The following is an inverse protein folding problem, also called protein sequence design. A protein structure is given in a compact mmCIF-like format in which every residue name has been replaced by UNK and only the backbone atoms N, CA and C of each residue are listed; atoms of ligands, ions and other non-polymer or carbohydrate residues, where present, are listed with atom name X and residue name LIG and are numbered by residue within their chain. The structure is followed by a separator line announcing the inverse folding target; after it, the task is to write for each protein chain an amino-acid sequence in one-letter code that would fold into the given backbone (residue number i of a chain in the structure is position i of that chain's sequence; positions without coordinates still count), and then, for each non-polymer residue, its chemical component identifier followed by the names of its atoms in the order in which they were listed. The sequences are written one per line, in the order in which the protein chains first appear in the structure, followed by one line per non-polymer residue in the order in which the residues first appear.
data_IF_772880437409
#
_entry.id   IF_772880437409
#
_cell.length_a   1.000
_cell.length_b   1.000
_cell.length_c   1.000
_cell.angle_alpha   90.00
_cell.angle_beta   90.00
_cell.angle_gamma   90.00
#
_symmetry.space_group_name_H-M   'P 1'
#
loop_
_entity.id
_entity.type
_entity.pdbx_description
1 polymer ?
#
# COMPACT_ATOMS: atom_id res chain seq x y z
N UNK A 1 5.07 3.04 32.78
CA UNK A 1 6.06 3.35 31.76
C UNK A 1 7.07 2.32 31.87
N UNK A 2 7.56 1.84 30.59
CA UNK A 2 8.21 0.49 30.23
C UNK A 2 9.74 0.29 31.58
N UNK A 3 10.09 -0.41 31.88
CA UNK A 3 11.47 -0.05 32.68
C UNK A 3 12.72 0.68 32.03
N UNK A 4 13.15 0.23 30.46
CA UNK A 4 13.24 1.12 29.44
C UNK A 4 13.10 2.50 29.62
N UNK A 5 12.35 3.42 29.69
CA UNK A 5 11.71 4.38 29.75
C UNK A 5 12.12 4.84 31.28
N UNK A 6 12.11 4.25 32.18
CA UNK A 6 12.71 4.75 33.59
C UNK A 6 14.31 4.73 33.52
N UNK A 7 14.80 3.99 32.89
CA UNK A 7 16.50 4.20 32.46
C UNK A 7 17.31 4.89 31.53
N UNK A 8 16.31 5.34 30.34
CA UNK A 8 16.53 6.43 29.62
C UNK A 8 16.36 7.66 30.23
N UNK A 9 15.50 7.64 30.91
CA UNK A 9 15.41 8.86 31.77
C UNK A 9 16.63 9.13 32.69
N UNK A 10 17.10 8.19 33.52
CA UNK A 10 18.04 8.02 34.20
C UNK A 10 19.07 8.53 33.53
N UNK A 11 19.57 7.94 32.65
CA UNK A 11 20.87 8.24 31.27
C UNK A 11 20.42 9.58 31.77
N UNK A 12 19.74 10.40 30.94
CA UNK A 12 19.33 11.52 30.51
C UNK A 12 19.97 12.79 31.99
N UNK A 13 18.76 12.61 33.12
CA UNK A 13 19.41 12.94 34.22
C UNK A 13 20.87 13.16 34.65
N UNK A 14 21.59 12.15 34.23
CA UNK A 14 23.34 12.05 34.58
C UNK A 14 23.72 12.55 33.59
N UNK A 15 23.60 12.64 32.42
CA UNK A 15 24.33 13.09 31.33
C UNK A 15 23.10 13.77 29.88
N UNK A 16 22.76 14.88 30.23
CA UNK A 16 21.90 15.55 29.67
C UNK A 16 22.20 16.04 28.58
N UNK A 17 23.11 15.72 28.15
CA UNK A 17 23.64 15.23 26.42
C UNK A 17 23.98 14.21 25.71
N UNK A 18 23.29 13.47 26.01
CA UNK A 18 23.64 11.55 26.04
C UNK A 18 22.39 12.02 24.49
N UNK A 19 22.78 11.93 23.46
CA UNK A 19 21.89 11.90 22.54
C UNK A 19 21.50 10.62 22.32
N UNK A 20 21.74 9.58 22.25
CA UNK A 20 21.14 8.24 21.83
C UNK A 20 19.98 8.23 23.36
N UNK A 21 20.56 8.49 23.97
CA UNK A 21 19.41 8.33 25.33
C UNK A 21 17.78 9.43 25.05
N UNK A 22 18.20 10.22 24.55
CA UNK A 22 17.30 11.36 23.68
C UNK A 22 17.26 10.60 22.96
N UNK A 23 17.25 10.01 21.91
CA UNK A 23 16.64 9.41 20.54
C UNK A 23 16.27 8.16 20.70
N UNK A 24 16.72 6.98 21.37
CA UNK A 24 15.81 6.37 22.03
C UNK A 24 14.85 6.76 22.71
N UNK A 25 14.41 7.28 23.70
CA UNK A 25 13.40 7.82 24.36
C UNK A 25 12.28 8.50 23.97
N UNK A 26 12.66 9.55 22.63
CA UNK A 26 11.45 9.92 21.55
C UNK A 26 11.47 8.61 20.74
N UNK A 27 11.74 7.52 20.48
CA UNK A 27 10.82 6.87 19.75
C UNK A 27 10.35 5.67 20.68
N UNK A 28 10.47 5.54 21.89
CA UNK A 28 9.47 5.17 23.01
C UNK A 28 8.19 5.90 23.36
N UNK A 29 8.17 6.93 23.45
CA UNK A 29 7.53 8.13 23.40
C UNK A 29 6.49 8.41 22.16
N UNK A 30 7.15 8.21 20.58
CA UNK A 30 6.29 8.34 19.90
C UNK A 30 5.22 6.89 19.59
N UNK A 31 5.74 5.86 19.77
CA UNK A 31 5.24 4.07 19.93
C UNK A 31 4.01 4.82 21.22
N UNK A 32 4.40 5.39 22.30
CA UNK A 32 2.77 5.04 23.35
C UNK A 32 2.45 6.71 22.04
N UNK A 33 2.42 7.38 21.31
CA UNK A 33 1.73 8.55 21.02
C UNK A 33 1.75 9.79 21.61
N UNK A 34 2.75 9.62 22.82
CA UNK A 34 3.15 11.12 23.43
C UNK A 34 3.76 11.64 22.47
N UNK A 35 3.64 12.67 21.59
CA UNK A 35 3.80 13.03 20.70
C UNK A 35 5.05 14.28 20.97
N UNK A 36 3.77 15.20 21.74
CA UNK A 36 4.64 16.53 22.05
C UNK A 36 5.89 16.15 23.01
N UNK A 37 6.24 15.32 23.98
CA UNK A 37 7.08 14.73 24.51
C UNK A 37 8.09 14.37 23.45
N UNK A 38 7.52 13.10 22.40
CA UNK A 38 8.64 12.48 21.57
C UNK A 38 9.67 13.50 21.03
N UNK A 39 9.08 14.60 20.44
CA UNK A 39 9.16 16.17 19.81
C UNK A 39 10.22 16.76 20.36
N UNK A 40 10.17 16.79 21.80
CA UNK A 40 11.12 17.67 22.81
C UNK A 40 12.34 16.80 22.84
N UNK A 41 12.33 15.28 22.44
CA UNK A 41 13.19 14.51 22.85
C UNK A 41 14.66 14.37 21.42
N UNK A 42 13.59 14.44 20.03
CA UNK A 42 14.22 14.00 19.05
C UNK A 42 14.85 15.81 18.60
N UNK A 43 14.27 16.85 18.71
CA UNK A 43 15.08 17.88 18.97
C UNK A 43 16.46 17.67 19.72
N UNK A 44 15.96 17.47 20.98
CA UNK A 44 17.11 17.79 21.89
C UNK A 44 18.58 16.55 20.75
N UNK A 45 17.98 15.70 20.78
CA UNK A 45 19.09 14.75 19.95
C UNK A 45 19.96 15.31 18.54
N UNK A 46 18.95 16.45 17.74
CA UNK A 46 19.41 16.77 17.02
C UNK A 46 20.24 17.83 16.92
N UNK A 47 19.88 18.88 18.25
CA UNK A 47 20.46 19.79 18.66
C UNK A 47 22.20 18.87 18.93
N UNK A 48 21.87 18.46 19.66
CA UNK A 48 23.55 17.77 20.00
C UNK A 48 24.28 16.94 19.02
N UNK A 49 23.49 16.24 18.44
CA UNK A 49 23.53 16.08 16.85
C UNK A 49 23.23 16.33 15.45
N UNK A 50 23.60 17.18 15.09
CA UNK A 50 23.15 18.05 13.50
C UNK A 50 22.91 17.20 12.16
N UNK A 51 23.94 15.99 12.52
CA UNK A 51 24.28 15.01 11.24
C UNK A 51 24.42 14.60 11.77
N UNK A 52 22.70 13.91 12.45
CA UNK A 52 22.52 12.13 12.77
C UNK A 52 21.09 11.74 11.70
N UNK A 53 21.57 11.22 10.10
CA UNK A 53 20.51 11.02 9.28
C UNK A 53 19.05 10.45 9.80
N UNK A 54 19.33 9.54 10.53
CA UNK A 54 18.23 8.97 11.25
C UNK A 54 17.26 9.53 12.19
N UNK A 55 17.73 10.36 12.65
CA UNK A 55 16.98 11.38 13.93
C UNK A 55 16.29 11.90 13.14
N UNK A 56 16.78 12.95 12.27
CA UNK A 56 16.39 13.41 10.98
C UNK A 56 15.00 12.52 10.28
N UNK A 57 15.03 11.68 10.16
CA UNK A 57 14.02 10.29 9.06
C UNK A 57 13.19 10.43 10.36
N UNK A 58 13.41 10.08 11.79
CA UNK A 58 12.22 9.05 12.34
C UNK A 58 11.67 10.66 12.97
N UNK A 59 11.87 12.02 13.33
CA UNK A 59 11.64 12.98 13.68
C UNK A 59 10.52 14.01 12.27
N UNK A 60 11.16 13.41 11.24
CA UNK A 60 9.84 13.79 9.82
C UNK A 60 8.94 13.07 10.04
N UNK A 61 9.03 11.26 10.59
CA UNK A 61 8.04 10.73 10.59
C UNK A 61 6.90 10.80 11.54
N UNK A 62 7.54 11.26 12.70
CA UNK A 62 6.74 12.00 13.61
C UNK A 62 6.08 13.21 13.44
N UNK A 63 6.65 14.18 12.50
CA UNK A 63 5.83 15.30 12.11
C UNK A 63 5.02 14.71 10.98
N UNK A 64 5.06 13.75 10.22
CA UNK A 64 3.71 13.46 9.36
C UNK A 64 2.73 12.98 10.34
N UNK A 65 2.77 12.22 11.31
CA UNK A 65 2.17 11.49 12.07
C UNK A 65 1.21 12.79 13.08
N UNK A 66 1.78 13.99 13.20
CA UNK A 66 1.42 15.08 13.98
C UNK A 66 0.43 16.06 12.74
N UNK A 67 0.64 15.92 11.60
CA UNK A 67 -0.29 16.45 10.44
C UNK A 67 1.10 17.77 9.78
N UNK A 68 1.84 17.70 10.53
CA UNK A 68 2.80 19.06 10.25
C UNK A 68 3.72 18.95 9.15
N UNK A 69 3.17 18.82 7.75
CA UNK A 69 3.61 18.03 6.72
C UNK A 69 4.75 19.00 6.00
N UNK A 70 5.01 20.29 6.42
CA UNK A 70 5.94 21.13 5.89
C UNK A 70 7.45 21.19 6.69
N UNK A 71 7.25 20.87 7.86
CA UNK A 71 8.43 20.33 8.91
C UNK A 71 8.50 18.84 8.90
N UNK A 72 7.88 18.17 8.18
CA UNK A 72 8.22 16.97 7.56
C UNK A 72 9.12 16.92 6.46
N UNK A 73 8.74 17.43 5.75
CA UNK A 73 9.14 17.83 4.36
C UNK A 73 10.89 17.83 4.64
N UNK A 74 10.81 19.24 5.38
CA UNK A 74 12.58 19.77 5.48
C UNK A 74 13.24 18.69 6.16
N UNK A 75 12.68 17.82 7.27
CA UNK A 75 13.30 16.89 7.89
C UNK A 75 13.73 15.10 6.90
N UNK A 76 12.75 15.11 6.13
CA UNK A 76 13.53 14.21 5.45
C UNK A 76 14.05 14.74 4.43
N UNK A 77 13.97 15.66 3.56
CA UNK A 77 14.99 16.31 2.84
C UNK A 77 16.59 16.60 3.83
N UNK A 78 16.32 16.74 4.79
CA UNK A 78 18.00 16.59 5.95
C UNK A 78 18.69 15.17 6.02
N UNK A 79 17.51 14.43 6.02
CA UNK A 79 17.89 13.08 6.49
C UNK A 79 19.04 12.74 5.15
N UNK A 80 17.78 13.10 3.94
CA UNK A 80 18.25 12.34 2.57
C UNK A 80 20.08 13.30 2.53
N UNK A 81 20.10 14.78 2.88
CA UNK A 81 20.88 15.45 2.54
C UNK A 81 22.02 14.80 2.98
N UNK A 82 22.03 14.19 4.57
CA UNK A 82 23.02 13.60 5.42
C UNK A 82 23.41 11.92 4.71
N UNK A 83 22.25 11.94 3.97
CA UNK A 83 22.81 10.19 3.74
C UNK A 83 21.71 10.10 2.46
N UNK A 84 22.86 10.49 1.09
CA UNK A 84 21.96 10.09 -0.09
C UNK A 84 21.28 8.40 -0.53
N UNK A 85 21.96 7.83 0.78
CA UNK A 85 21.61 5.96 0.51
C UNK A 85 20.71 5.53 1.10
N UNK A 86 19.99 7.01 2.18
CA UNK A 86 19.25 5.85 3.07
C UNK A 86 17.28 5.94 2.17
N UNK A 87 17.04 4.39 2.03
CA UNK A 87 16.24 4.29 1.11
C UNK A 87 14.80 4.60 1.77
N UNK A 88 15.31 3.84 2.82
CA UNK A 88 13.54 4.61 3.91
C UNK A 88 13.42 5.76 4.22
N UNK A 89 14.48 6.62 4.03
CA UNK A 89 13.47 8.17 3.91
C UNK A 89 13.25 8.49 2.78
N UNK A 90 14.04 8.00 1.47
CA UNK A 90 13.25 8.57 0.02
C UNK A 90 12.09 7.61 -0.04
N UNK A 91 11.78 6.98 0.30
CA UNK A 91 9.98 5.64 0.31
C UNK A 91 9.16 6.35 1.17
N UNK A 92 9.77 6.80 2.61
CA UNK A 92 8.57 7.66 3.14
C UNK A 92 8.48 9.19 3.17
N UNK A 93 9.37 9.90 2.06
CA UNK A 93 9.44 11.19 2.11
C UNK A 93 8.52 10.97 0.21
N UNK A 94 8.61 9.92 -0.38
CA UNK A 94 7.88 9.64 -1.62
C UNK A 94 6.72 9.87 -1.43
N UNK A 95 6.10 8.72 -0.01
CA UNK A 95 4.82 8.67 0.36
C UNK A 95 4.15 9.95 1.26
N UNK A 96 5.14 10.40 1.51
CA UNK A 96 4.30 12.07 1.86
C UNK A 96 4.06 12.62 0.72
N UNK A 97 5.11 13.15 -0.32
CA UNK A 97 4.36 14.04 -1.30
C UNK A 97 3.47 13.34 -2.38
N UNK A 98 3.42 12.15 -2.36
CA UNK A 98 1.70 10.87 -2.91
C UNK A 98 0.61 11.74 -1.99
N UNK A 99 0.61 11.86 -0.90
CA UNK A 99 -0.07 12.50 -0.13
C UNK A 99 -0.59 13.79 -0.55
N UNK A 100 0.78 14.57 -0.18
CA UNK A 100 0.48 16.17 -0.89
C UNK A 100 0.00 16.34 -2.51
N UNK A 101 0.02 15.36 -3.12
CA UNK A 101 -0.41 15.32 -4.92
C UNK A 101 0.34 15.82 -5.47
N UNK A 102 2.09 15.78 -4.94
CA UNK A 102 3.06 15.80 -5.33
C UNK A 102 4.05 14.95 -6.28
N UNK A 103 2.46 14.37 -7.54
CA UNK A 103 2.98 13.00 -7.94
C UNK A 103 4.61 12.79 -8.54
N UNK A 104 5.19 13.95 -9.13
CA UNK A 104 6.08 13.93 -9.82
C UNK A 104 7.35 13.79 -8.58
N UNK A 105 7.59 14.51 -7.72
CA UNK A 105 8.57 14.01 -6.96
C UNK A 105 8.21 12.72 -6.18
N UNK A 106 7.37 12.63 -5.69
CA UNK A 106 6.92 11.20 -5.39
C UNK A 106 7.24 10.23 -6.04
N UNK A 107 7.13 10.02 -7.43
CA UNK A 107 8.06 8.88 -8.19
C UNK A 107 9.32 8.88 -8.07
N UNK A 108 9.76 9.82 -8.48
CA UNK A 108 10.97 10.05 -8.66
C UNK A 108 11.82 9.84 -6.71
N UNK A 109 11.28 10.01 -5.84
CA UNK A 109 11.84 9.35 -4.36
C UNK A 109 11.82 7.79 -4.32
N UNK A 110 10.78 7.62 -4.95
CA UNK A 110 10.26 6.14 -5.10
C UNK A 110 11.60 5.27 -6.07
N UNK A 111 11.42 6.10 -7.18
CA UNK A 111 12.82 5.27 -8.09
C UNK A 111 13.98 4.99 -7.63
N UNK A 112 14.34 6.14 -6.38
CA UNK A 112 15.59 6.48 -5.57
C UNK A 112 15.92 4.77 -4.55
N UNK A 113 14.63 5.04 -3.69
CA UNK A 113 14.20 4.36 -3.08
C UNK A 113 14.71 2.32 -3.65
N UNK A 114 13.92 2.11 -4.88
CA UNK A 114 14.25 0.94 -5.77
C UNK A 114 15.50 0.82 -5.74
N UNK A 115 16.02 1.72 -6.18
CA UNK A 115 17.52 1.77 -7.13
C UNK A 115 18.68 1.57 -5.97
N UNK A 116 18.55 2.36 -4.85
CA UNK A 116 19.11 2.05 -3.52
C UNK A 116 18.90 0.58 -2.50
N UNK A 117 17.68 -0.03 -2.58
CA UNK A 117 17.20 -1.25 -2.21
C UNK A 117 16.63 -1.80 -3.08
N UNK A 118 17.22 -3.04 -3.75
CA UNK A 118 16.53 -3.39 -4.86
C UNK A 118 15.52 -4.85 -4.34
N UNK A 119 15.58 -4.69 -2.60
CA UNK A 119 14.67 -5.67 -2.09
C UNK A 119 13.46 -4.96 -1.34
N UNK A 120 13.40 -3.51 -1.23
CA UNK A 120 12.36 -2.64 -0.55
C UNK A 120 10.93 -3.01 -2.13
N UNK A 121 10.05 -4.13 -1.19
CA UNK A 121 9.11 -4.80 -1.63
C UNK A 121 8.59 -3.34 -1.82
N UNK A 122 7.88 -2.40 -0.68
CA UNK A 122 6.55 -1.79 -0.71
C UNK A 122 7.49 -0.29 -1.72
N UNK A 123 8.55 -0.33 -1.49
CA UNK A 123 8.79 1.27 -2.85
C UNK A 123 8.53 0.41 -4.41
N UNK A 124 8.62 -0.91 -4.73
CA UNK A 124 8.44 -1.32 -5.89
C UNK A 124 6.29 -0.87 -5.93
N UNK A 125 5.79 -1.72 -4.86
CA UNK A 125 4.71 -1.50 -5.24
C UNK A 125 3.82 -0.10 -5.10
N UNK A 126 4.68 0.94 -4.40
CA UNK A 126 3.45 2.45 -4.30
C UNK A 126 4.26 2.94 -5.11
N UNK A 127 5.57 3.37 -5.82
CA UNK A 127 6.05 2.96 -7.36
C UNK A 127 4.84 3.31 -8.50
N UNK A 128 4.31 1.69 -8.00
CA UNK A 128 3.69 0.76 -8.95
C UNK A 128 2.59 1.71 -9.48
N UNK A 129 1.91 1.67 -8.13
CA UNK A 129 0.94 2.64 -7.64
C UNK A 129 0.58 4.19 -8.30
N UNK A 130 1.74 4.63 -8.26
CA UNK A 130 1.75 6.05 -9.06
C UNK A 130 1.77 5.91 -10.38
N UNK A 131 2.43 4.87 -11.06
CA UNK A 131 2.26 4.86 -12.63
C UNK A 131 0.61 4.56 -13.10
N UNK A 132 0.11 5.36 -13.29
CA UNK A 132 -1.57 5.18 -13.63
C UNK A 132 -1.85 5.66 -15.05
N UNK A 133 -0.97 6.86 -16.18
CA UNK A 133 -0.68 6.64 -17.25
C UNK A 133 -0.68 5.89 -18.02
N UNK A 134 -1.17 5.46 -19.18
CA UNK A 134 -1.71 4.20 -19.67
C UNK A 134 -0.50 4.07 -20.76
N UNK A 135 0.84 4.92 -20.87
CA UNK A 135 2.20 4.76 -21.14
C UNK A 135 2.81 4.32 -20.37
N UNK A 136 2.51 4.17 -18.97
CA UNK A 136 3.18 3.84 -18.06
C UNK A 136 3.17 2.28 -17.49
N UNK A 137 1.77 1.76 -18.52
CA UNK A 137 1.39 0.42 -18.24
C UNK A 137 2.27 -0.88 -17.84
N UNK A 138 3.56 -0.82 -18.46
CA UNK A 138 4.59 -1.53 -18.66
C UNK A 138 5.38 -1.51 -17.31
N UNK A 139 5.95 0.07 -17.16
CA UNK A 139 6.58 0.46 -15.92
C UNK A 139 5.73 -0.57 -14.66
N UNK A 140 4.65 -0.06 -14.66
CA UNK A 140 3.55 -0.58 -13.59
C UNK A 140 3.46 -1.68 -13.27
N UNK A 141 3.72 -2.58 -14.74
CA UNK A 141 3.22 -4.26 -14.23
C UNK A 141 4.76 -4.75 -14.17
N UNK A 142 5.93 -4.26 -14.54
CA UNK A 142 7.10 -4.46 -14.34
C UNK A 142 7.31 -4.16 -12.37
N UNK A 143 7.03 -3.16 -12.35
CA UNK A 143 6.96 -2.48 -10.37
C UNK A 143 6.57 -3.76 -9.71
N UNK A 144 5.39 -3.78 -9.61
CA UNK A 144 4.23 -4.95 -9.01
C UNK A 144 4.61 -6.93 -9.04
N UNK A 145 5.47 -7.13 -10.11
CA UNK A 145 5.66 -8.08 -10.80
C UNK A 145 7.40 -8.38 -9.75
N UNK A 146 7.94 -7.12 -9.71
CA UNK A 146 9.59 -7.14 -8.40
C UNK A 146 8.98 -7.03 -7.18
N UNK A 147 7.74 -6.66 -6.62
CA UNK A 147 7.11 -6.87 -5.83
C UNK A 147 6.86 -8.13 -5.13
N UNK A 148 6.06 -8.84 -6.21
CA UNK A 148 5.81 -10.06 -6.16
C UNK A 148 6.75 -11.18 -5.57
N UNK A 149 7.84 -10.65 -6.76
CA UNK A 149 8.93 -12.00 -6.56
C UNK A 149 10.00 -11.59 -5.52
N UNK A 150 10.02 -10.29 -4.64
CA UNK A 150 10.37 -10.27 -3.41
C UNK A 150 9.85 -10.86 -2.19
N UNK A 151 8.55 -10.55 -2.50
CA UNK A 151 7.59 -11.06 -1.10
C UNK A 151 6.05 -11.96 -2.26
N UNK A 152 6.40 -13.53 -2.55
CA UNK A 152 5.35 -14.00 -3.08
C UNK A 152 4.10 -14.03 -2.04
N UNK A 153 3.93 -13.40 -1.05
CA UNK A 153 2.77 -13.44 -0.21
C UNK A 153 2.09 -12.23 0.30
N UNK A 154 2.53 -11.61 -0.91
CA UNK A 154 2.41 -9.15 -0.55
C UNK A 154 0.65 -9.37 -1.45
N UNK A 155 -0.26 -9.89 -0.88
CA UNK A 155 -1.76 -9.84 -1.39
C UNK A 155 -2.14 -8.79 -2.25
N UNK A 156 -1.78 -7.87 -1.49
CA UNK A 156 -2.08 -6.16 -2.30
C UNK A 156 -1.18 -6.07 -3.32
N UNK A 157 -0.06 -6.68 -3.50
CA UNK A 157 0.55 -6.48 -4.89
C UNK A 157 0.13 -7.53 -6.07
N UNK A 158 -0.52 -8.46 -6.04
CA UNK A 158 -1.36 -9.12 -6.64
C UNK A 158 -2.43 -9.26 -6.74
N UNK A 159 -3.15 -8.37 -6.02
CA UNK A 159 -4.76 -7.69 -5.97
C UNK A 159 -4.49 -6.00 -7.03
N UNK A 160 -3.52 -5.53 -6.99
CA UNK A 160 -3.18 -3.91 -8.22
C UNK A 160 -2.50 -4.92 -9.41
N UNK A 161 -1.67 -5.86 -9.06
CA UNK A 161 -1.71 -6.49 -10.20
C UNK A 161 -2.51 -6.53 -11.43
N UNK A 162 -3.69 -7.48 -10.25
CA UNK A 162 -4.57 -8.18 -11.08
C UNK A 162 -5.61 -7.23 -11.55
N UNK A 163 -5.47 -5.76 -11.04
CA UNK A 163 -6.53 -4.61 -11.42
C UNK A 163 -5.91 -3.98 -12.23
N UNK A 164 -4.60 -3.94 -12.60
CA UNK A 164 -3.60 -2.87 -13.51
C UNK A 164 -4.09 -4.06 -14.75
N UNK A 165 -3.93 -5.00 -14.89
CA UNK A 165 -4.16 -6.16 -15.93
C UNK A 165 -5.28 -6.32 -16.60
N UNK A 166 -6.30 -6.18 -15.76
CA UNK A 166 -7.93 -6.11 -16.05
C UNK A 166 -8.30 -4.60 -16.47
N UNK A 167 -7.78 -3.59 -16.27
CA UNK A 167 -7.69 -2.26 -17.05
C UNK A 167 -6.83 -2.20 -18.07
N UNK A 168 -6.12 -2.71 -18.55
CA UNK A 168 -5.40 -2.67 -19.87
C UNK A 168 -6.28 -3.16 -21.20
N UNK A 169 -7.60 -4.39 -20.96
CA UNK A 169 -8.87 -4.48 -21.72
C UNK A 169 -9.02 -3.85 -22.32
N UNK A 170 -9.03 -3.83 -23.46
CA UNK A 170 -9.65 -3.04 -24.93
C UNK A 170 -10.93 -3.55 -25.03
N UNK A 171 -11.92 -3.14 -25.06
CA UNK A 171 -12.97 -3.73 -26.02
C UNK A 171 -12.85 -3.79 -27.67
N UNK A 172 -13.04 -4.80 -27.85
CA UNK A 172 -12.88 -4.47 -29.81
C UNK A 172 -14.46 -3.74 -30.15
N UNK A 173 -14.18 -3.48 -31.37
CA UNK A 173 -15.10 -2.42 -32.44
C UNK A 173 -16.58 -2.78 -31.88
N UNK A 174 -16.77 -3.64 -31.40
CA UNK A 174 -18.57 -4.36 -31.23
C UNK A 174 -18.85 -4.06 -29.45
N UNK A 175 -17.32 -3.60 -28.71
CA UNK A 175 -17.99 -3.65 -27.47
C UNK A 175 -17.99 -5.30 -26.54
N UNK A 176 -17.60 -5.94 -27.15
CA UNK A 176 -17.41 -7.54 -26.74
C UNK A 176 -15.95 -7.45 -26.29
N UNK A 177 -15.99 -7.49 -24.93
CA UNK A 177 -15.06 -7.86 -24.53
C UNK A 177 -13.90 -8.94 -25.28
N UNK A 178 -12.55 -8.78 -25.98
CA UNK A 178 -12.04 -9.61 -26.45
C UNK A 178 -11.42 -11.04 -25.90
N UNK A 179 -11.05 -11.95 -25.90
CA UNK A 179 -10.71 -12.64 -24.76
C UNK A 179 -9.04 -12.91 -25.23
N UNK A 180 -8.66 -11.38 -24.41
CA UNK A 180 -7.29 -11.49 -23.80
C UNK A 180 -6.47 -12.88 -23.25
N UNK A 181 -5.29 -13.26 -23.26
CA UNK A 181 -4.11 -13.58 -22.69
C UNK A 181 -4.08 -12.90 -21.01
N UNK A 182 -3.94 -11.84 -20.95
CA UNK A 182 -4.22 -10.96 -19.91
C UNK A 182 -5.63 -10.79 -19.23
N UNK A 183 -6.55 -11.91 -19.59
CA UNK A 183 -7.53 -11.84 -18.37
C UNK A 183 -7.68 -13.26 -17.50
N UNK A 184 -6.57 -14.04 -18.14
CA UNK A 184 -5.99 -15.14 -17.68
C UNK A 184 -5.07 -14.82 -16.14
N UNK A 185 -4.33 -14.22 -17.02
CA UNK A 185 -3.48 -13.18 -15.64
C UNK A 185 -4.34 -12.25 -14.40
N UNK A 186 -5.43 -12.05 -15.16
CA UNK A 186 -6.29 -10.84 -14.09
C UNK A 186 -6.84 -11.96 -12.79
N UNK A 187 -7.23 -12.88 -13.78
CA UNK A 187 -8.16 -14.11 -12.97
C UNK A 187 -7.21 -14.92 -11.97
N UNK A 188 -5.45 -14.84 -12.58
CA UNK A 188 -4.95 -15.82 -11.75
C UNK A 188 -4.48 -14.34 -10.15
N UNK A 189 -4.20 -13.36 -10.89
CA UNK A 189 -3.51 -12.99 -9.54
C UNK A 189 -4.89 -12.38 -8.80
N UNK A 190 -5.77 -12.43 -8.94
CA UNK A 190 -7.11 -12.40 -8.16
C UNK A 190 -7.18 -13.45 -7.11
N UNK A 191 -7.31 -14.88 -7.99
CA UNK A 191 -7.41 -15.66 -6.79
C UNK A 191 -5.93 -16.09 -6.11
N UNK A 192 -5.16 -15.68 -6.44
CA UNK A 192 -3.54 -15.69 -5.50
C UNK A 192 -4.08 -14.87 -3.95
N UNK A 193 -4.65 -13.38 -4.65
CA UNK A 193 -5.05 -12.47 -3.44
C UNK A 193 -5.97 -13.29 -2.51
N UNK A 194 -6.93 -13.68 -3.24
CA UNK A 194 -7.94 -14.43 -2.24
C UNK A 194 -7.40 -15.84 -1.62
N UNK A 195 -5.93 -15.93 -1.89
CA UNK A 195 -5.60 -17.68 -1.64
C UNK A 195 -4.89 -17.09 -0.40
N UNK A 196 -3.67 -15.82 -0.47
CA UNK A 196 -3.46 -15.22 0.79
C UNK A 196 -4.13 -14.64 2.03
N UNK A 197 -5.07 -13.52 1.18
CA UNK A 197 -6.37 -13.82 2.57
C UNK A 197 -8.03 -13.96 1.63
N UNK A 198 -8.53 -14.77 2.36
CA UNK A 198 -9.41 -15.08 2.34
C UNK A 198 -10.52 -13.61 2.94
N UNK A 199 -10.56 -12.99 3.24
CA UNK A 199 -11.35 -11.88 3.46
C UNK A 199 -11.12 -10.53 2.54
N UNK A 200 -10.60 -10.78 1.63
CA UNK A 200 -10.09 -9.67 0.29
C UNK A 200 -11.17 -9.68 -0.49
N UNK A 201 -12.57 -8.77 0.01
CA UNK A 201 -14.10 -8.23 -0.40
C UNK A 201 -13.33 -7.92 -2.15
N UNK A 202 -12.19 -7.03 -2.42
CA UNK A 202 -12.58 -6.45 -3.39
C UNK A 202 -11.97 -7.33 -4.20
N UNK A 203 -11.03 -8.15 -4.24
CA UNK A 203 -10.75 -9.51 -5.07
C UNK A 203 -11.88 -10.47 -5.36
N UNK A 204 -12.56 -10.87 -4.50
CA UNK A 204 -13.73 -11.55 -4.78
C UNK A 204 -14.82 -10.92 -5.84
N UNK A 205 -14.86 -9.47 -5.59
CA UNK A 205 -15.52 -8.66 -6.28
C UNK A 205 -15.30 -8.48 -7.86
N UNK A 206 -13.73 -8.33 -7.91
CA UNK A 206 -13.40 -8.26 -9.35
C UNK A 206 -13.22 -9.62 -9.72
N UNK A 207 -12.71 -10.92 -9.21
CA UNK A 207 -12.81 -11.93 -9.91
C UNK A 207 -14.35 -12.42 -10.36
N UNK A 208 -15.13 -12.36 -9.85
CA UNK A 208 -17.00 -12.42 -9.94
C UNK A 208 -16.95 -11.24 -11.86
N UNK A 209 -16.62 -9.80 -11.19
CA UNK A 209 -16.79 -9.33 -12.52
C UNK A 209 -16.17 -10.70 -14.07
N UNK A 210 -14.68 -10.88 -13.90
CA UNK A 210 -14.18 -11.21 -15.00
C UNK A 210 -15.10 -13.12 -15.47
N UNK A 211 -15.55 -13.52 -14.49
CA UNK A 211 -15.98 -14.80 -14.23
C UNK A 211 -17.59 -14.33 -15.03
N UNK A 212 -18.14 -13.30 -15.10
CA UNK A 212 -19.25 -12.85 -15.97
C UNK A 212 -18.99 -12.63 -17.08
N UNK A 213 -17.85 -11.63 -17.05
CA UNK A 213 -16.91 -11.79 -18.35
C UNK A 213 -17.57 -13.13 -19.76
N UNK A 214 -16.79 -13.95 -18.70
CA UNK A 214 -16.40 -15.33 -19.40
C UNK A 214 -17.73 -16.10 -19.34
N UNK A 215 -19.08 -15.14 -18.99
CA UNK A 215 -20.07 -16.44 -18.80
C UNK A 215 -20.05 -17.04 -17.68
N UNK A 216 -19.28 -17.12 -16.99
CA UNK A 216 -19.76 -18.24 -16.03
C UNK A 216 -19.96 -17.77 -14.85
N UNK A 217 -22.04 -17.99 -14.93
CA UNK A 217 -22.56 -16.69 -13.86
C UNK A 217 -22.22 -17.44 -12.68
N UNK A 218 -22.26 -18.90 -12.60
CA UNK A 218 -22.47 -19.11 -11.20
C UNK A 218 -21.53 -19.08 -10.32
N UNK A 219 -20.07 -19.31 -10.84
CA UNK A 219 -19.14 -18.89 -10.44
C UNK A 219 -18.53 -17.55 -10.00
N UNK A 220 -19.27 -16.66 -10.89
CA UNK A 220 -19.77 -15.11 -10.65
C UNK A 220 -20.89 -14.62 -9.39
N UNK A 221 -21.73 -15.47 -9.56
CA UNK A 221 -22.59 -15.31 -8.52
C UNK A 221 -22.14 -15.95 -7.15
N UNK A 222 -20.77 -16.60 -7.31
CA UNK A 222 -20.74 -17.08 -5.72
C UNK A 222 -19.52 -16.27 -4.96
N UNK A 223 -18.59 -15.41 -5.98
CA UNK A 223 -17.66 -14.72 -5.61
C UNK A 223 -18.49 -13.44 -5.53
N UNK A 224 -19.34 -12.61 -5.80
CA UNK A 224 -20.30 -11.57 -5.69
C UNK A 224 -21.20 -11.88 -4.13
N UNK A 225 -21.60 -12.89 -3.78
CA UNK A 225 -21.72 -13.21 -2.74
C UNK A 225 -20.88 -12.99 -1.65
N UNK A 226 -19.50 -14.05 -2.04
CA UNK A 226 -18.75 -14.07 -0.64
C UNK A 226 -18.62 -12.31 -0.49
N UNK A 227 -18.02 -11.52 -1.50
CA UNK A 227 -17.80 -10.16 -1.49
C UNK A 227 -18.68 -9.42 -0.52
N UNK A 228 -20.02 -9.72 -0.29
CA UNK A 228 -21.12 -9.16 0.14
C UNK A 228 -20.93 -9.89 1.70
N UNK A 229 -20.65 -11.32 1.56
CA UNK A 229 -20.61 -11.79 3.51
C UNK A 229 -19.57 -10.84 3.96
N UNK A 230 -18.49 -10.88 3.24
CA UNK A 230 -17.83 -9.81 4.10
C UNK A 230 -17.65 -8.71 4.36
N UNK A 231 -18.09 -7.67 3.44
CA UNK A 231 -18.32 -6.43 3.67
C UNK A 231 -20.18 -6.58 2.98
N UNK A 232 -21.57 -6.49 4.30
CA UNK A 232 -22.47 -6.37 3.82
C UNK A 232 -23.34 -5.46 3.34
N UNK A 233 -22.66 -4.38 3.07
CA UNK A 233 -22.97 -3.26 2.70
C UNK A 233 -22.35 -2.65 1.72
N UNK A 234 -21.84 -3.40 0.84
CA UNK A 234 -20.92 -3.48 -0.65
C UNK A 234 -21.81 -2.93 -1.85
N UNK A 235 -22.14 -1.68 -2.01
CA UNK A 235 -23.30 -1.34 -2.74
C UNK A 235 -22.92 -2.11 -4.60
N UNK A 236 -21.68 -1.80 -4.87
CA UNK A 236 -21.45 -2.16 -6.29
C UNK A 236 -21.46 -3.52 -6.54
N UNK A 237 -21.27 -4.57 -5.12
CA UNK A 237 -21.41 -6.09 -5.54
C UNK A 237 -22.64 -5.99 -5.44
N UNK A 238 -23.73 -5.95 -4.76
CA UNK A 238 -25.19 -5.98 -4.56
C UNK A 238 -25.50 -5.46 -5.86
N UNK A 239 -25.34 -4.32 -6.51
CA UNK A 239 -25.62 -3.71 -7.55
C UNK A 239 -25.48 -4.99 -9.13
N UNK A 240 -23.72 -5.41 -8.95
CA UNK A 240 -23.63 -5.52 -9.98
C UNK A 240 -24.48 -7.78 -9.83
N UNK A 241 -24.60 -7.94 -8.38
CA UNK A 241 -25.23 -9.73 -8.45
C UNK A 241 -26.73 -9.49 -8.89
N UNK A 242 -27.35 -8.74 -8.52
CA UNK A 242 -28.76 -8.28 -9.11
C UNK A 242 -28.85 -8.13 -10.71
N UNK A 243 -27.72 -7.23 -11.22
CA UNK A 243 -27.77 -7.32 -12.64
C UNK A 243 -27.50 -8.95 -13.22
N UNK A 244 -26.83 -9.47 -12.69
CA UNK A 244 -26.46 -11.54 -12.56
C UNK A 244 -27.11 -12.06 -13.20
N UNK A 245 -27.96 -11.53 -11.55
CA UNK A 245 -29.87 -12.49 -11.88
C UNK A 245 -30.93 -12.41 -12.21
N UNK A 246 -30.73 -11.17 -12.89
CA UNK A 246 -31.37 -10.39 -13.57
C UNK A 246 -31.02 -11.06 -15.38
N UNK A 247 -29.95 -11.24 -15.46
CA UNK A 247 -29.29 -12.06 -17.22
C UNK A 247 -29.33 -13.41 -17.04
N UNK A 248 -29.47 -14.12 -15.41
CA UNK A 248 -29.38 -15.29 -15.69
C UNK A 248 -31.12 -15.92 -15.90
N UNK A 249 -31.67 -15.51 -15.42
CA UNK A 249 -33.57 -15.48 -15.75
C UNK A 249 -33.98 -16.57 -15.03
N UNK A 250 -35.35 -16.27 -14.74
CA UNK A 250 -35.80 -17.24 -13.80
C UNK A 250 -36.09 -18.84 -13.43
N UNK A 251 -35.24 -19.28 -14.85
CA UNK A 251 -34.90 -20.56 -14.84
C UNK A 251 -34.09 -21.21 -14.50
N UNK A 252 -33.02 -20.35 -14.11
CA UNK A 252 -31.53 -21.39 -13.69
C UNK A 252 -31.58 -21.22 -12.43
N UNK A 253 -32.83 -20.10 -11.55
CA UNK A 253 -33.34 -20.22 -10.12
C UNK A 253 -33.52 -21.28 -9.36
N UNK A 254 -34.44 -21.98 -10.51
CA UNK A 254 -35.23 -23.58 -9.76
C UNK A 254 -34.73 -24.41 -9.79
N UNK A 255 -33.53 -24.97 -10.62
CA UNK A 255 -32.84 -26.15 -10.14
C UNK A 255 -31.78 -26.67 -9.34
N UNK A 256 -31.56 -25.49 -8.55
CA UNK A 256 -30.72 -25.76 -7.54
C UNK A 256 -31.67 -25.48 -5.99
N UNK A 257 -32.86 -25.53 -5.89
CA UNK A 257 -33.52 -25.64 -4.51
C UNK A 257 -34.40 -26.83 -4.83
N UNK A 258 -33.96 -27.46 -5.39
CA UNK A 258 -34.75 -29.01 -5.44
C UNK A 258 -33.56 -29.73 -5.27
N UNK A 259 -32.61 -29.89 -4.18
CA UNK A 259 -31.69 -31.17 -3.94
C UNK A 259 -31.89 -30.37 -2.61
#
# INVERSE_FOLDING_TARGET
MSNAQEHLEKAIQINPEFADAHYELALILKDQKDFENSKGHFLKTIEIRPEFAVAHFNYALLLHAMKDHQASQEHFNKAIDLDQNFADAHYHFGLLLAELEDFEEAKNNLEKATDIDQNHTLAYYHLAKLLIDPEDYEKAKKNYLTAIDIDETFADAHYYLGKLVAGGLKNDKDGTLVRNPEYEDAIYHYKKTISLDKKYFKAHYNLALMFKIQKKYDDARKHFEKAIAIINDYSKAHFHLAMLLKEMGPVALNEKEKV
#
